data_IF_434215943284
#
_entry.id   IF_434215943284
#
_cell.length_a   1.000
_cell.length_b   1.000
_cell.length_c   1.000
_cell.angle_alpha   90.00
_cell.angle_beta   90.00
_cell.angle_gamma   90.00
#
_symmetry.space_group_name_H-M   'P 1'
#
loop_
_entity.id
_entity.type
_entity.pdbx_description
1 polymer ?
#
# COMPACT_ATOMS: atom_id res chain seq x y z
N UNK A 1 -15.64 -12.62 -10.33
CA UNK A 1 -14.33 -12.01 -10.05
C UNK A 1 -13.43 -12.20 -11.04
N UNK A 2 -13.11 -13.66 -11.35
CA UNK A 2 -11.99 -13.76 -12.35
C UNK A 2 -12.67 -13.31 -14.38
N UNK A 3 -14.01 -13.61 -14.43
CA UNK A 3 -14.44 -12.85 -15.76
C UNK A 3 -14.61 -11.33 -15.64
N UNK A 4 -14.51 -10.73 -15.19
CA UNK A 4 -14.69 -9.49 -14.75
C UNK A 4 -13.14 -8.76 -15.27
N UNK A 5 -12.31 -9.94 -14.66
CA UNK A 5 -10.92 -9.00 -14.23
C UNK A 5 -10.57 -9.24 -15.94
N UNK A 6 -10.39 -10.43 -16.38
CA UNK A 6 -10.24 -10.73 -17.93
C UNK A 6 -11.02 -9.90 -18.81
N UNK A 7 -12.01 -9.54 -18.60
CA UNK A 7 -12.60 -8.74 -19.61
C UNK A 7 -11.94 -7.17 -19.27
N UNK A 8 -11.65 -6.77 -18.09
CA UNK A 8 -10.98 -5.32 -17.80
C UNK A 8 -9.54 -5.25 -18.64
N UNK A 9 -8.66 -6.58 -18.38
CA UNK A 9 -7.96 -6.98 -19.03
C UNK A 9 -7.69 -6.65 -20.12
N UNK A 10 -8.43 -7.33 -21.46
CA UNK A 10 -8.64 -7.21 -22.51
C UNK A 10 -8.96 -5.97 -23.40
N UNK A 11 -10.13 -4.98 -22.40
CA UNK A 11 -9.77 -4.09 -22.61
C UNK A 11 -8.99 -2.89 -22.93
N UNK A 12 -8.13 -2.89 -21.59
CA UNK A 12 -6.70 -1.83 -21.54
C UNK A 12 -5.85 -2.70 -22.26
N UNK A 13 -5.84 -3.99 -22.97
CA UNK A 13 -4.10 -4.68 -23.67
C UNK A 13 -4.10 -3.71 -25.16
N UNK A 14 -5.40 -3.04 -25.46
CA UNK A 14 -5.05 -2.14 -27.12
C UNK A 14 -4.26 -0.95 -26.55
N UNK A 15 -5.10 -0.42 -25.59
CA UNK A 15 -4.65 1.57 -24.54
C UNK A 15 -2.86 0.74 -24.12
N UNK A 16 -2.74 0.16 -23.38
CA UNK A 16 -1.14 -0.50 -23.60
C UNK A 16 -0.64 -1.05 -24.33
N UNK A 17 -1.07 -1.10 -25.50
CA UNK A 17 -0.05 -1.26 -26.94
C UNK A 17 0.29 -0.36 -27.55
N UNK A 18 -1.02 0.53 -27.68
CA UNK A 18 -1.07 2.02 -28.16
C UNK A 18 0.06 2.94 -27.62
N UNK A 19 -0.01 3.18 -26.03
CA UNK A 19 0.98 3.80 -25.16
C UNK A 19 2.15 3.22 -25.24
N UNK A 20 2.68 1.85 -25.41
CA UNK A 20 3.77 1.49 -25.45
C UNK A 20 4.52 1.82 -26.88
N UNK A 21 4.01 1.71 -27.78
CA UNK A 21 4.42 2.34 -28.96
C UNK A 21 4.59 3.85 -29.07
N UNK A 22 3.62 4.28 -28.46
CA UNK A 22 3.46 6.14 -28.47
C UNK A 22 4.65 6.80 -27.57
N UNK A 23 4.96 6.04 -26.31
CA UNK A 23 5.54 6.30 -25.21
C UNK A 23 6.78 5.68 -25.30
N UNK A 24 7.43 4.43 -25.90
CA UNK A 24 8.43 4.20 -26.18
C UNK A 24 9.40 3.43 -24.19
N UNK A 25 8.57 2.79 -23.62
CA UNK A 25 8.86 3.36 -22.32
C UNK A 25 10.48 2.78 -22.03
N UNK A 26 11.28 3.21 -21.12
CA UNK A 26 12.50 2.95 -21.11
C UNK A 26 12.77 2.33 -19.46
N UNK A 27 13.09 0.96 -20.04
CA UNK A 27 13.55 0.25 -18.61
C UNK A 27 15.12 0.30 -18.48
N UNK A 28 15.52 0.88 -19.17
CA UNK A 28 17.29 1.00 -18.86
C UNK A 28 17.63 1.12 -16.69
N UNK A 29 16.54 2.06 -16.26
CA UNK A 29 16.21 2.25 -15.11
C UNK A 29 16.25 0.67 -14.16
N UNK A 30 15.49 -0.38 -14.34
CA UNK A 30 15.28 -1.48 -13.82
C UNK A 30 16.12 -2.14 -13.86
N UNK A 31 16.38 -2.78 -12.53
CA UNK A 31 17.94 -2.98 -12.23
C UNK A 31 17.31 -4.49 -11.41
N UNK A 32 18.24 -5.97 -11.58
CA UNK A 32 17.46 -6.97 -11.24
C UNK A 32 17.73 -7.44 -9.61
N UNK A 33 18.64 -6.63 -8.59
CA UNK A 33 19.15 -6.44 -7.54
C UNK A 33 17.57 -5.71 -7.26
N UNK A 34 17.25 -4.72 -8.08
CA UNK A 34 15.89 -4.03 -7.43
C UNK A 34 14.58 -4.69 -7.05
N UNK A 35 14.42 -5.28 -7.88
CA UNK A 35 13.49 -6.16 -8.51
C UNK A 35 13.72 -7.69 -7.04
N UNK A 36 15.06 -8.03 -6.94
CA UNK A 36 14.68 -8.70 -5.94
C UNK A 36 14.84 -8.80 -4.70
N UNK A 37 14.99 -7.12 -4.08
CA UNK A 37 14.67 -6.14 -3.09
C UNK A 37 13.68 -5.82 -2.95
N UNK A 38 12.75 -5.55 -4.50
CA UNK A 38 11.06 -5.24 -4.02
C UNK A 38 10.40 -6.37 -3.59
N UNK A 39 10.96 -7.35 -3.79
CA UNK A 39 9.89 -8.86 -3.57
C UNK A 39 9.65 -8.64 -2.00
N UNK A 40 10.53 -8.80 -1.00
CA UNK A 40 10.63 -8.34 0.24
C UNK A 40 9.82 -7.53 1.05
N UNK A 41 9.81 -6.58 0.22
CA UNK A 41 9.44 -4.88 0.68
C UNK A 41 7.90 -5.18 0.23
N UNK A 42 7.38 -5.61 -1.00
CA UNK A 42 6.24 -5.92 -1.50
C UNK A 42 5.46 -6.84 -0.18
N UNK A 43 5.75 -7.98 -0.32
CA UNK A 43 5.78 -8.93 1.23
C UNK A 43 4.36 -8.32 2.33
N UNK A 44 6.40 -7.30 2.71
CA UNK A 44 5.53 -6.42 3.96
C UNK A 44 4.75 -5.28 4.02
N UNK A 45 4.65 -4.71 2.64
CA UNK A 45 3.87 -3.68 2.44
C UNK A 45 2.21 -4.54 2.82
N UNK A 46 2.08 -5.45 1.47
CA UNK A 46 0.70 -6.34 1.83
C UNK A 46 0.47 -6.67 3.48
N UNK A 47 1.25 -7.04 4.16
CA UNK A 47 1.04 -7.22 5.09
C UNK A 47 0.69 -6.46 6.35
N UNK A 48 1.29 -4.78 6.15
CA UNK A 48 1.05 -3.61 6.52
C UNK A 48 -0.14 -3.23 5.80
N UNK A 49 -0.41 -3.38 4.83
CA UNK A 49 -1.85 -2.79 4.57
C UNK A 49 -3.31 -3.85 4.94
N UNK A 50 -3.01 -4.84 4.38
CA UNK A 50 -3.93 -5.67 5.28
C UNK A 50 -3.78 -5.86 6.53
N UNK A 51 -3.02 -5.69 7.48
CA UNK A 51 -3.68 -5.30 8.54
C UNK A 51 -4.28 -3.90 9.01
N UNK A 52 -3.73 -3.46 8.54
CA UNK A 52 -4.56 -1.50 8.98
C UNK A 52 -6.08 -2.18 7.86
N UNK A 53 -5.97 -2.16 7.08
CA UNK A 53 -7.68 -2.58 6.20
C UNK A 53 -8.67 -3.19 7.54
N UNK A 54 -7.81 -4.41 7.93
CA UNK A 54 -8.57 -5.33 8.86
C UNK A 54 -8.71 -4.90 10.09
N UNK A 55 -8.05 -3.81 10.40
CA UNK A 55 -8.20 -3.26 11.96
C UNK A 55 -9.65 -2.49 11.33
N UNK A 56 -9.28 -1.79 10.19
CA UNK A 56 -10.45 -0.40 10.09
C UNK A 56 -11.66 -1.11 9.69
N UNK A 57 -11.66 -2.33 9.31
CA UNK A 57 -13.09 -3.31 8.59
C UNK A 57 -13.42 -4.06 10.28
N UNK A 58 -12.42 -4.40 11.07
CA UNK A 58 -13.27 -4.70 12.79
C UNK A 58 -13.35 -3.89 13.31
N UNK A 59 -13.68 -2.23 12.73
CA UNK A 59 -14.60 -1.49 13.64
C UNK A 59 -16.08 -1.65 13.40
N UNK A 60 -16.47 -2.21 12.47
CA UNK A 60 -17.70 -3.14 12.20
C UNK A 60 -18.63 -3.23 13.59
N UNK A 61 -17.71 -4.15 14.51
CA UNK A 61 -18.48 -4.16 15.72
C UNK A 61 -18.99 -3.29 16.93
N UNK A 62 -18.24 -1.58 16.24
CA UNK A 62 -18.94 -0.59 16.96
C UNK A 62 -19.71 0.27 16.15
N UNK A 63 -19.60 0.48 15.44
CA UNK A 63 -19.99 1.47 14.42
C UNK A 63 -20.33 0.80 13.03
N UNK A 64 -22.01 1.27 12.57
CA UNK A 64 -22.31 0.98 11.13
C UNK A 64 -21.39 1.86 10.10
N UNK A 65 -20.31 2.67 10.29
CA UNK A 65 -20.09 3.82 9.44
C UNK A 65 -18.81 3.37 9.22
N UNK A 66 -18.49 2.32 8.75
CA UNK A 66 -17.21 1.21 8.31
C UNK A 66 -16.83 2.00 7.17
N UNK A 67 -17.57 2.13 6.30
CA UNK A 67 -17.87 2.78 4.67
C UNK A 67 -17.23 4.13 4.58
N UNK A 68 -17.26 5.05 5.57
CA UNK A 68 -16.95 6.35 5.36
C UNK A 68 -15.51 6.52 6.08
N UNK A 69 -15.01 5.67 7.15
CA UNK A 69 -14.00 5.37 7.57
C UNK A 69 -12.81 4.73 6.87
N UNK A 70 -13.32 3.65 5.69
CA UNK A 70 -12.50 3.22 4.76
C UNK A 70 -12.07 4.21 3.99
N UNK A 71 -13.32 4.94 3.07
CA UNK A 71 -13.03 5.87 2.10
C UNK A 71 -12.51 7.00 2.97
N UNK A 72 -11.96 7.48 3.61
CA UNK A 72 -11.17 8.59 4.59
C UNK A 72 -9.54 7.87 4.35
N UNK A 73 -10.04 6.51 5.28
CA UNK A 73 -8.32 5.76 4.99
C UNK A 73 -8.03 5.42 3.14
N UNK A 74 -8.48 5.51 2.55
CA UNK A 74 -8.21 5.04 1.06
C UNK A 74 -7.62 6.42 0.24
N UNK A 75 -8.55 7.85 0.85
CA UNK A 75 -8.02 9.11 0.55
C UNK A 75 -6.27 9.42 0.82
N UNK A 76 -6.09 8.70 2.19
CA UNK A 76 -4.96 8.86 2.81
C UNK A 76 -4.05 8.03 2.08
N UNK A 77 -4.26 6.71 1.44
CA UNK A 77 -3.37 5.56 0.33
C UNK A 77 -3.40 6.46 -0.65
N UNK A 78 -4.28 7.03 -1.25
CA UNK A 78 -4.02 8.20 -2.51
C UNK A 78 -3.22 8.88 -2.44
N UNK A 79 -3.12 9.75 -1.43
CA UNK A 79 -1.96 10.98 -1.55
C UNK A 79 -1.09 10.33 -1.58
N UNK A 80 -0.55 9.61 0.17
CA UNK A 80 1.07 9.25 0.31
C UNK A 80 1.84 8.52 0.01
N UNK A 81 0.62 7.16 -1.07
CA UNK A 81 1.46 6.14 -1.34
C UNK A 81 2.23 6.42 -2.96
N UNK A 82 1.82 7.17 -3.19
CA UNK A 82 2.39 7.92 -4.57
C UNK A 82 1.37 7.32 -5.64
N UNK A 83 0.07 6.97 -5.70
CA UNK A 83 -0.54 6.31 -6.52
C UNK A 83 -0.92 7.28 -7.23
N UNK A 84 -1.82 8.70 -6.78
CA UNK A 84 -2.10 9.86 -7.73
C UNK A 84 -1.13 10.31 -8.52
N UNK A 85 0.28 10.91 -8.21
CA UNK A 85 1.19 10.98 -8.80
C UNK A 85 2.43 10.54 -8.18
N UNK A 86 3.09 10.54 -8.71
CA UNK A 86 4.69 10.23 -8.11
C UNK A 86 5.11 11.16 -7.25
N UNK A 87 5.01 10.26 -5.60
CA UNK A 87 5.62 11.12 -4.41
C UNK A 87 6.85 12.32 -4.56
N UNK A 88 7.65 12.10 -5.40
CA UNK A 88 9.00 12.85 -5.57
C UNK A 88 8.53 14.14 -6.84
N UNK A 89 7.30 14.57 -6.99
CA UNK A 89 6.79 15.97 -8.12
C UNK A 89 5.92 16.24 -6.82
N UNK A 90 5.15 15.51 -5.53
CA UNK A 90 4.91 16.53 -4.72
C UNK A 90 5.21 17.35 -3.90
N UNK A 91 4.62 18.59 -3.33
CA UNK A 91 4.89 19.67 -2.34
C UNK A 91 5.84 18.82 -1.42
N UNK A 92 6.79 19.56 -0.71
CA UNK A 92 7.98 19.36 0.04
C UNK A 92 7.00 18.50 1.06
N UNK A 93 6.57 19.34 2.05
CA UNK A 93 5.30 19.15 3.18
C UNK A 93 4.36 17.61 2.89
N UNK A 94 4.14 17.19 1.82
CA UNK A 94 3.55 15.93 1.50
C UNK A 94 4.33 14.90 1.55
N UNK A 95 5.93 14.95 0.84
CA UNK A 95 6.79 14.22 1.07
C UNK A 95 6.91 13.58 2.54
N UNK A 96 7.86 15.27 3.35
CA UNK A 96 7.88 14.79 4.21
C UNK A 96 7.02 14.43 5.75
N UNK A 97 5.69 14.82 5.24
CA UNK A 97 4.58 13.70 6.15
C UNK A 97 4.46 12.17 5.65
N UNK A 98 4.85 11.88 4.61
CA UNK A 98 4.74 10.62 3.67
C UNK A 98 6.11 9.60 3.90
N UNK A 99 6.60 10.04 4.41
CA UNK A 99 7.81 9.41 5.01
C UNK A 99 7.74 8.81 6.63
N UNK A 100 7.01 9.42 7.15
CA UNK A 100 6.36 8.60 8.32
C UNK A 100 5.89 7.80 7.96
N UNK A 101 4.95 7.91 7.34
CA UNK A 101 3.31 6.51 7.22
C UNK A 101 3.32 5.69 6.50
N UNK A 102 3.08 4.80 6.93
CA UNK A 102 2.67 3.13 6.40
C UNK A 102 2.94 3.27 4.52
N UNK A 103 1.90 4.13 4.02
CA UNK A 103 1.85 4.27 3.00
C UNK A 103 2.30 4.08 1.57
N UNK A 104 3.86 5.05 2.10
CA UNK A 104 4.93 4.43 1.05
C UNK A 104 4.99 3.19 0.64
N UNK A 105 4.90 2.33 1.99
CA UNK A 105 5.58 0.97 1.54
C UNK A 105 4.49 0.15 0.38
N UNK A 106 3.59 0.69 0.33
CA UNK A 106 2.26 -0.17 -0.34
C UNK A 106 2.91 -0.30 -1.83
N UNK A 107 3.55 1.23 -2.60
CA UNK A 107 3.39 1.68 -3.95
C UNK A 107 5.02 2.00 -4.06
N UNK A 108 5.01 3.21 -3.66
CA UNK A 108 5.99 4.25 -4.17
C UNK A 108 7.35 3.51 -3.69
N UNK A 109 8.14 2.58 -2.71
CA UNK A 109 8.57 2.45 -2.05
C UNK A 109 9.42 1.18 -2.98
N UNK A 110 8.94 -0.12 -3.12
CA UNK A 110 8.90 -1.51 -3.93
C UNK A 110 9.14 -0.73 -5.41
N UNK A 111 8.54 0.54 -6.03
CA UNK A 111 8.62 0.91 -7.09
C UNK A 111 10.27 1.60 -7.50
N UNK A 112 10.28 2.44 -6.38
CA UNK A 112 11.74 2.66 -6.28
C UNK A 112 12.89 1.51 -6.28
N UNK A 113 12.97 0.80 -5.54
CA UNK A 113 13.49 0.00 -5.18
C UNK A 113 13.83 -0.99 -6.94
N UNK A 114 12.92 -1.09 -7.57
CA UNK A 114 12.38 -1.80 -8.86
C UNK A 114 13.44 -0.56 -10.08
N UNK A 115 13.30 0.42 -9.50
CA UNK A 115 14.13 1.36 -10.84
C UNK A 115 15.29 1.73 -10.04
N UNK A 116 16.04 1.08 -8.70
CA UNK A 116 17.56 1.58 -8.66
C UNK A 116 17.51 2.59 -8.25
N UNK A 117 16.65 3.56 -7.59
CA UNK A 117 16.97 5.10 -7.71
C UNK A 117 17.24 5.16 -6.41
N UNK A 118 17.17 4.34 -5.10
CA UNK A 118 17.37 4.71 -3.86
C UNK A 118 18.91 4.48 -3.38
N UNK A 119 19.34 5.29 -2.79
CA UNK A 119 20.42 4.20 -1.73
C UNK A 119 20.24 3.63 -0.79
N UNK A 120 21.57 3.14 -0.83
CA UNK A 120 22.06 2.06 0.43
C UNK A 120 21.13 1.91 1.89
N UNK A 121 21.04 3.33 2.62
CA UNK A 121 20.97 4.46 3.44
C UNK A 121 19.17 4.16 3.24
N UNK A 122 18.88 4.54 2.41
CA UNK A 122 16.93 4.87 1.76
C UNK A 122 16.56 3.29 1.97
N UNK A 123 17.27 2.56 1.56
CA UNK A 123 16.95 1.20 1.33
C UNK A 123 16.87 0.47 3.25
N UNK A 124 17.66 0.75 3.83
CA UNK A 124 17.40 0.15 5.19
C UNK A 124 17.06 0.98 5.93
N UNK A 125 16.62 2.00 5.82
CA UNK A 125 15.71 3.46 6.36
C UNK A 125 13.96 2.61 6.27
N UNK A 126 13.86 2.31 4.73
CA UNK A 126 12.23 2.06 4.32
C UNK A 126 12.27 0.44 5.29
N UNK A 127 12.98 -0.36 4.88
CA UNK A 127 12.95 -1.65 5.48
C UNK A 127 12.53 -1.26 7.03
N UNK A 128 13.44 -0.85 7.90
CA UNK A 128 13.34 -0.57 9.69
C UNK A 128 11.65 -0.06 9.68
N UNK A 129 11.58 1.13 8.66
CA UNK A 129 10.00 1.74 9.01
C UNK A 129 9.03 0.91 8.64
N UNK A 130 9.37 -0.12 7.42
CA UNK A 130 8.31 -1.26 6.88
C UNK A 130 8.41 -2.06 7.87
N UNK A 131 9.46 -2.87 9.29
CA UNK A 131 9.09 -3.44 9.86
C UNK A 131 8.77 -2.68 11.07
N UNK A 132 8.99 -1.79 11.45
CA UNK A 132 8.24 -0.73 12.84
C UNK A 132 6.88 -0.71 12.57
N UNK A 133 6.25 -0.32 11.22
CA UNK A 133 4.81 -0.42 10.74
C UNK A 133 4.18 -1.58 11.20
N UNK A 134 5.11 -2.29 10.41
CA UNK A 134 4.32 -3.79 10.86
C UNK A 134 4.38 -4.25 12.35
N UNK A 135 4.92 -3.94 12.91
CA UNK A 135 4.71 -4.25 14.89
C UNK A 135 3.64 -3.31 14.67
N UNK A 136 3.13 -2.33 14.74
CA UNK A 136 1.84 -1.12 15.08
C UNK A 136 1.26 -2.00 14.65
N UNK A 137 0.96 -2.13 12.82
CA UNK A 137 -0.20 -2.70 12.29
C UNK A 137 -0.69 -4.33 13.16
N UNK A 138 0.29 -5.29 13.23
CA UNK A 138 -0.32 -6.32 14.43
C UNK A 138 -0.59 -6.01 15.29
N UNK A 139 0.03 -4.75 16.48
CA UNK A 139 -0.64 -4.84 18.00
C UNK A 139 -2.25 -3.64 17.27
N UNK A 140 -2.36 -2.92 16.97
CA UNK A 140 -3.56 -2.37 15.83
C UNK A 140 -4.73 -3.27 16.35
N UNK A 141 -4.49 -4.34 14.98
CA UNK A 141 -5.36 -5.45 14.52
C UNK A 141 -5.48 -6.11 15.75
N UNK A 142 -4.45 -6.72 16.44
CA UNK A 142 -4.81 -7.40 17.87
C UNK A 142 -5.45 -6.73 18.42
N UNK A 143 -5.22 -5.71 19.20
CA UNK A 143 -6.33 -4.57 20.42
C UNK A 143 -8.01 -4.71 19.77
N UNK A 144 -7.82 -3.97 18.23
CA UNK A 144 -9.13 -3.82 17.98
C UNK A 144 -9.68 -5.21 18.39
N UNK A 145 -9.33 -6.21 17.19
CA UNK A 145 -10.17 -7.75 17.42
C UNK A 145 -10.64 -7.83 18.34
N UNK A 146 -9.68 -8.17 19.88
CA UNK A 146 -9.63 -8.91 20.67
C UNK A 146 -10.66 -7.67 21.89
N UNK A 147 -11.08 -6.95 21.46
CA UNK A 147 -12.13 -6.32 21.71
C UNK A 147 -13.42 -6.13 21.01
N UNK A 148 -13.51 -6.40 20.03
CA UNK A 148 -14.64 -5.97 19.12
C UNK A 148 -14.99 -7.47 19.03
N UNK A 149 -14.78 -8.92 19.66
CA UNK A 149 -15.38 -9.88 19.97
C UNK A 149 -15.54 -10.17 20.57
N UNK A 150 -15.50 -9.86 22.30
CA UNK A 150 -15.93 -9.60 23.30
C UNK A 150 -17.23 -9.09 23.50
N UNK A 151 -17.76 -8.07 22.04
CA UNK A 151 -18.52 -7.49 22.24
C UNK A 151 -19.96 -8.31 21.37
N UNK A 152 -19.39 -8.80 20.18
CA UNK A 152 -19.99 -10.23 19.74
C UNK A 152 -20.74 -10.64 20.72
N UNK A 153 -19.87 -11.36 21.34
CA UNK A 153 -20.21 -12.71 22.54
C UNK A 153 -21.44 -12.24 23.33
N UNK A 154 -21.99 -10.85 23.27
CA UNK A 154 -23.22 -10.69 24.36
C UNK A 154 -24.18 -10.65 23.79
N UNK A 155 -24.26 -11.26 22.48
CA UNK A 155 -25.87 -10.75 21.77
C UNK A 155 -25.84 -11.97 21.11
N UNK A 156 -25.11 -13.31 21.32
CA UNK A 156 -25.37 -14.77 20.96
C UNK A 156 -25.49 -15.53 21.93
N UNK A 157 -25.72 -15.24 23.35
CA UNK A 157 -25.80 -16.00 24.94
C UNK A 157 -27.62 -15.65 25.07
#
# INVERSE_FOLDING_TARGET
>A
NIAFKGLTIMGFIPVWIVLFFLYQPDFSSVTFTGILLAIPAMVMGFFVGFLLSAAITSLAFWTTRVYSIHEFYYALILLFSGQFVPLTLMPKLIQDIAQYLPFQLLIYYPIQLILGKLSSAQIVQGYVSGFIWLIVAITVFTWIWRNGVKRYSAVGA
#
